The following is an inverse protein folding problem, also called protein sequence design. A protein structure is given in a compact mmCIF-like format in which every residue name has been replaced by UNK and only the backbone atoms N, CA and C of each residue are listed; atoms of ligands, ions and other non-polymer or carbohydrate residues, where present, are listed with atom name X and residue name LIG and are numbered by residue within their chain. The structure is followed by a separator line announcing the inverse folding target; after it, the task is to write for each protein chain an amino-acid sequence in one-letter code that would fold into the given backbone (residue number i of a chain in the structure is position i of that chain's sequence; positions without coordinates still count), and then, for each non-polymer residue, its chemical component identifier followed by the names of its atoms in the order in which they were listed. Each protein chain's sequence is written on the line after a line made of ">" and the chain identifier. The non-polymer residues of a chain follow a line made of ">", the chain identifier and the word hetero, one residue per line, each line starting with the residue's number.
data_IF_707363045251
#
_entry.id   IF_707363045251
#
_cell.length_a   1.000
_cell.length_b   1.000
_cell.length_c   1.000
_cell.angle_alpha   90.00
_cell.angle_beta   90.00
_cell.angle_gamma   90.00
#
_symmetry.space_group_name_H-M   'P 1'
#
loop_
_entity.id
_entity.type
_entity.pdbx_description
1 polymer ?
#
# COMPACT_ATOMS: atom_id res chain seq x y z
N UNK A 1 -9.40 26.22 1.11
CA UNK A 1 -10.15 24.85 0.76
C UNK A 1 -9.57 23.80 1.33
N UNK A 2 -9.57 22.81 3.05
CA UNK A 2 -9.04 22.16 2.89
C UNK A 2 -9.38 21.50 1.76
N UNK A 3 -7.34 20.96 1.31
CA UNK A 3 -7.15 19.43 0.55
C UNK A 3 -8.32 18.40 0.78
N UNK A 4 -8.79 17.16 -0.08
CA UNK A 4 -9.13 15.83 0.22
C UNK A 4 -7.96 15.23 0.78
N UNK A 5 -8.28 14.50 2.37
CA UNK A 5 -7.58 13.54 3.26
C UNK A 5 -8.05 12.86 2.71
N UNK A 6 -6.55 11.71 2.56
CA UNK A 6 -6.91 10.16 1.93
C UNK A 6 -5.93 9.44 2.90
N UNK A 7 -6.34 7.88 2.27
CA UNK A 7 -5.75 6.89 3.26
C UNK A 7 -5.60 6.10 2.03
N UNK A 8 -4.30 5.62 2.05
CA UNK A 8 -4.36 4.59 0.52
C UNK A 8 -3.87 3.35 1.35
N UNK A 9 -4.14 2.07 1.50
CA UNK A 9 -4.12 1.21 1.74
C UNK A 9 -3.67 -0.14 0.42
N UNK A 10 -2.55 -1.04 0.40
CA UNK A 10 -1.71 -1.32 -0.17
C UNK A 10 -1.53 -3.03 -0.32
N UNK A 11 -1.99 -3.99 -0.86
CA UNK A 11 -2.09 -5.68 0.05
C UNK A 11 -1.72 -6.24 -1.25
N UNK A 12 -0.89 -6.92 -0.91
CA UNK A 12 -0.48 -7.94 -1.79
C UNK A 12 -1.00 -8.62 -3.03
N UNK A 13 -0.67 -9.19 -3.96
CA UNK A 13 -1.37 -9.46 -4.70
C UNK A 13 -1.95 -11.56 -4.97
N UNK A 14 -0.32 -11.67 -4.87
CA UNK A 14 -0.33 -13.46 -4.56
C UNK A 14 -1.09 -13.76 -3.54
N UNK A 15 -1.41 -13.07 -2.24
CA UNK A 15 -2.21 -13.98 -1.36
C UNK A 15 -3.70 -13.56 -1.28
N UNK A 16 -3.98 -13.44 -2.72
CA UNK A 16 -5.43 -13.67 -3.25
C UNK A 16 -5.73 -14.86 -3.62
N UNK A 17 -4.77 -15.14 -4.35
CA UNK A 17 -4.70 -16.63 -4.97
C UNK A 17 -4.39 -17.75 -3.90
N UNK A 18 -3.49 -17.30 -3.07
CA UNK A 18 -2.86 -18.52 -2.40
C UNK A 18 -4.15 -18.80 -0.87
N UNK A 19 -4.61 -17.56 -0.22
CA UNK A 19 -5.67 -17.47 0.80
C UNK A 19 -6.74 -17.24 0.69
N UNK A 20 -7.05 -16.95 -0.63
CA UNK A 20 -8.79 -17.08 -0.91
C UNK A 20 -9.24 -15.11 -0.14
N UNK A 21 -8.22 -14.36 -0.45
CA UNK A 21 -9.08 -13.25 0.57
C UNK A 21 -9.52 -12.28 -0.41
N UNK A 22 -10.53 -11.43 -0.36
CA UNK A 22 -11.41 -10.29 -1.33
C UNK A 22 -10.25 -9.81 -1.62
N UNK A 23 -10.68 -9.12 -2.77
CA UNK A 23 -9.52 -8.84 -3.93
C UNK A 23 -9.73 -7.09 -3.83
N UNK A 24 -8.49 -6.67 -3.90
CA UNK A 24 -7.80 -5.45 -4.72
C UNK A 24 -6.52 -4.18 -4.93
N UNK A 25 -6.20 -4.16 -5.76
CA UNK A 25 -5.02 -3.32 -6.09
C UNK A 25 -3.49 -3.81 -5.16
N UNK A 26 -2.93 -4.91 -5.94
CA UNK A 26 -2.13 -5.94 -5.43
C UNK A 26 -1.02 -6.03 -5.93
N UNK A 27 0.03 -5.11 -5.74
CA UNK A 27 1.46 -5.38 -5.99
C UNK A 27 2.21 -6.54 -5.48
N UNK A 28 3.63 -7.46 -6.18
CA UNK A 28 4.17 -7.94 -5.61
C UNK A 28 5.05 -7.99 -4.17
N UNK A 29 5.81 -8.56 -3.69
CA UNK A 29 6.79 -8.21 -2.45
C UNK A 29 7.59 -7.38 -3.03
N UNK A 30 8.57 -7.33 -4.17
CA UNK A 30 9.49 -6.42 -4.58
C UNK A 30 8.69 -5.01 -4.65
N UNK A 31 7.63 -4.65 -5.39
CA UNK A 31 7.16 -3.80 -5.51
C UNK A 31 6.09 -2.96 -4.21
N UNK A 32 5.73 -3.79 -3.09
CA UNK A 32 6.01 -3.18 -1.99
C UNK A 32 7.30 -2.92 -1.00
N UNK A 33 7.65 -3.32 -1.17
CA UNK A 33 9.28 -3.12 -0.67
C UNK A 33 10.06 -1.77 -1.22
N UNK A 34 9.94 -1.92 -2.41
CA UNK A 34 10.12 -0.27 -3.38
C UNK A 34 9.36 0.24 -2.77
N UNK A 35 7.82 0.44 -2.58
CA UNK A 35 6.84 1.67 -2.41
C UNK A 35 7.24 1.95 -0.57
N UNK A 36 7.51 1.19 0.33
CA UNK A 36 7.94 1.64 1.41
C UNK A 36 9.39 1.91 1.47
N UNK A 37 10.26 1.94 0.87
CA UNK A 37 11.65 2.60 0.54
C UNK A 37 11.40 4.50 0.18
N UNK A 38 10.50 3.98 -0.72
CA UNK A 38 9.88 4.97 -1.12
C UNK A 38 9.17 6.41 -0.29
N UNK A 39 8.37 5.50 0.46
CA UNK A 39 7.94 6.66 2.01
C UNK A 39 8.73 6.89 2.82
N UNK A 40 9.55 5.99 3.46
CA UNK A 40 10.50 6.14 4.08
C UNK A 40 11.67 7.32 3.81
N UNK A 41 11.82 7.43 2.41
CA UNK A 41 13.32 8.51 2.05
C UNK A 41 12.04 9.73 2.09
N UNK A 42 10.89 9.92 1.64
CA UNK A 42 9.99 11.16 1.82
C UNK A 42 9.38 11.04 3.34
N UNK A 43 9.79 10.70 4.50
CA UNK A 43 9.55 10.63 5.45
C UNK A 43 7.60 10.91 5.40
N UNK A 44 6.99 9.70 4.78
CA UNK A 44 5.84 9.75 4.89
C UNK A 44 5.30 8.54 5.63
N UNK A 45 4.39 8.78 6.80
CA UNK A 45 4.09 7.74 8.33
C UNK A 45 3.53 6.78 7.55
N UNK A 46 4.24 5.58 7.48
CA UNK A 46 3.53 3.99 7.03
C UNK A 46 2.96 3.13 8.31
N UNK A 47 2.75 2.17 7.82
CA UNK A 47 3.03 0.70 8.50
C UNK A 47 2.60 -0.44 7.69
N UNK A 48 3.66 -1.05 7.74
CA UNK A 48 4.04 -2.39 6.83
C UNK A 48 3.66 -3.54 8.05
N UNK A 49 2.67 -4.41 7.12
CA UNK A 49 2.03 -5.37 7.44
C UNK A 49 3.01 -7.09 6.82
N UNK A 50 3.26 -7.81 8.06
CA UNK A 50 4.08 -8.82 7.85
C UNK A 50 3.65 -9.73 8.48
N UNK A 51 3.62 -11.42 7.55
CA UNK A 51 2.41 -12.01 8.01
C UNK A 51 3.90 -13.05 8.78
N UNK A 52 2.65 -13.77 9.63
CA UNK A 52 3.18 -14.76 10.66
C UNK A 52 3.21 -16.07 10.25
N UNK A 53 3.84 -17.37 10.41
CA UNK A 53 4.86 -17.58 10.61
C UNK A 53 6.05 -17.27 9.40
N UNK A 54 5.82 -16.86 8.31
CA UNK A 54 6.19 -16.88 6.68
C UNK A 54 7.06 -15.47 6.89
N UNK A 55 6.91 -14.73 7.21
CA UNK A 55 7.78 -13.51 7.42
C UNK A 55 7.83 -12.42 6.14
N UNK A 56 6.51 -12.63 5.42
CA UNK A 56 7.27 -11.68 4.25
C UNK A 56 5.78 -10.88 4.32
N UNK A 57 6.12 -9.59 3.87
CA UNK A 57 5.28 -8.39 3.51
C UNK A 57 4.05 -8.59 3.13
N UNK A 58 3.09 -8.16 3.45
CA UNK A 58 1.30 -8.85 2.79
C UNK A 58 0.55 -7.26 2.92
N UNK A 59 1.09 -5.94 3.21
CA UNK A 59 0.19 -4.71 3.34
C UNK A 59 0.88 -3.98 4.00
N UNK A 60 0.58 -2.62 3.39
CA UNK A 60 1.21 -1.23 3.60
C UNK A 60 0.30 -0.31 3.81
N UNK A 61 -0.15 0.64 4.35
CA UNK A 61 -0.83 2.08 4.60
C UNK A 61 -0.08 2.90 5.02
N UNK A 62 -0.55 3.85 4.53
CA UNK A 62 -0.36 5.58 4.80
C UNK A 62 -0.96 5.93 6.30
N UNK A 63 -0.39 6.81 6.77
CA UNK A 63 -1.34 7.36 7.74
C UNK A 63 -2.18 8.82 6.52
N UNK A 64 -3.48 9.35 7.21
CA UNK A 64 -3.83 10.00 6.11
C UNK A 64 -3.36 11.06 6.10
N UNK A 65 -3.10 11.52 4.94
CA UNK A 65 -2.64 13.07 3.91
C UNK A 65 -3.43 13.46 3.08
N UNK A 66 -3.34 14.74 2.55
CA UNK A 66 -3.98 15.21 1.54
C UNK A 66 -3.00 15.00 0.54
N UNK A 67 -4.45 14.73 -0.31
CA UNK A 67 -4.29 13.60 -1.73
C UNK A 67 -2.82 14.14 -2.45
N UNK A 68 -2.91 15.49 -2.86
CA UNK A 68 -1.77 16.14 -3.41
C UNK A 68 0.10 15.81 -2.73
N UNK A 69 -0.29 15.32 -1.37
CA UNK A 69 1.53 14.93 -1.29
C UNK A 69 1.84 13.77 -1.14
N UNK A 70 0.25 12.72 -1.42
CA UNK A 70 1.18 11.11 -1.04
C UNK A 70 0.21 10.54 -2.74
N UNK A 71 -0.38 11.27 -3.00
CA UNK A 71 -1.04 10.48 -4.70
C UNK A 71 0.00 10.24 -5.77
N UNK A 72 0.96 10.95 -5.93
CA UNK A 72 2.17 10.74 -6.84
C UNK A 72 3.18 8.93 -6.34
N UNK A 73 3.43 8.84 -5.23
CA UNK A 73 3.49 7.49 -4.91
C UNK A 73 2.83 5.99 -5.53
N UNK A 74 1.38 6.60 -5.30
CA UNK A 74 -0.04 5.40 -6.15
C UNK A 74 -0.08 5.60 -7.07
N UNK A 75 -0.10 6.58 -7.95
CA UNK A 75 -0.24 6.57 -9.22
C UNK A 75 -0.13 4.85 -9.94
N UNK A 76 1.13 4.69 -10.34
CA UNK A 76 1.33 3.40 -10.51
C UNK A 76 0.58 2.45 -9.71
N UNK A 77 -0.59 2.67 -9.11
CA UNK A 77 -1.40 1.13 -8.57
C UNK A 77 -2.59 1.36 -8.75
N UNK A 78 -3.19 -0.17 -9.57
CA UNK A 78 -3.71 -0.15 -9.75
C UNK A 78 -5.36 0.15 -8.84
N UNK A 79 -5.79 1.37 -8.56
CA UNK A 79 -7.22 1.23 -7.77
C UNK A 79 -8.10 0.19 -8.10
N UNK A 80 -8.66 -0.36 -6.95
CA UNK A 80 -9.55 -1.50 -7.18
C UNK A 80 -10.49 -0.60 -6.85
N UNK A 81 -11.62 -0.89 -7.73
CA UNK A 81 -13.18 -0.42 -7.48
C UNK A 81 -13.91 -1.51 -7.72
N UNK A 82 -14.63 -1.64 -6.26
CA UNK A 82 -15.55 -3.01 -6.38
C UNK A 82 -17.29 -2.37 -7.39
#
# INVERSE_FOLDING_TARGET
>A
MAGQLVQYIVVRADLLKTLNWPVGSVPDESSLRNLESQLKENSVLHKMWIEQPEYFPTCIAVKPYPKEEVQKYFKKLRLFKG
#
